data_IF_770585414403
#
_entry.id   IF_770585414403
#
_cell.length_a   1.000
_cell.length_b   1.000
_cell.length_c   1.000
_cell.angle_alpha   90.00
_cell.angle_beta   90.00
_cell.angle_gamma   90.00
#
_symmetry.space_group_name_H-M   'P 1'
#
loop_
_entity.id
_entity.type
_entity.pdbx_description
1 polymer ?
#
# COMPACT_ATOMS: atom_id res chain seq x y z
N UNK A 1 24.84 -7.11 -4.61
CA UNK A 1 23.31 -6.23 -4.28
C UNK A 1 21.84 -6.95 -4.09
N UNK A 2 21.28 -7.79 -3.42
CA UNK A 2 20.53 -8.71 -3.44
C UNK A 2 19.41 -7.93 -4.42
N UNK A 3 18.46 -8.58 -5.59
CA UNK A 3 17.17 -8.76 -6.24
C UNK A 3 16.57 -8.55 -4.65
N UNK A 4 15.69 -7.42 -4.86
CA UNK A 4 14.13 -7.41 -4.18
C UNK A 4 13.41 -8.48 -4.11
N UNK A 5 12.64 -9.69 -3.26
CA UNK A 5 12.57 -11.15 -3.31
C UNK A 5 10.86 -10.61 -3.78
N UNK A 6 10.08 -9.98 -3.58
CA UNK A 6 9.31 -9.62 -3.65
C UNK A 6 8.47 -7.92 -4.84
N UNK A 7 7.40 -8.25 -5.68
CA UNK A 7 6.48 -7.93 -6.18
C UNK A 7 5.48 -7.50 -5.42
N UNK A 8 5.10 -6.37 -5.74
CA UNK A 8 3.75 -5.66 -5.76
C UNK A 8 3.21 -4.50 -6.46
N UNK A 9 1.73 -5.10 -6.11
CA UNK A 9 1.09 -4.34 -6.86
C UNK A 9 -0.22 -3.66 -5.99
N UNK A 10 -0.04 -2.02 -6.23
CA UNK A 10 -1.36 -1.25 -5.35
C UNK A 10 -2.46 -0.92 -6.09
N UNK A 11 -3.74 -1.35 -5.47
CA UNK A 11 -4.40 -0.30 -5.91
C UNK A 11 -5.17 0.06 -4.92
N UNK A 12 -5.18 1.34 -5.03
CA UNK A 12 -6.07 2.57 -3.87
C UNK A 12 -7.46 2.80 -4.56
N UNK A 13 -7.88 2.56 -3.48
CA UNK A 13 -9.83 3.00 -3.66
C UNK A 13 -10.12 4.55 -3.06
N UNK A 14 -10.52 5.18 -3.86
CA UNK A 14 -11.57 6.13 -2.94
C UNK A 14 -12.97 5.86 -2.32
N UNK A 15 -13.71 5.72 -1.28
CA UNK A 15 -14.47 5.85 -0.57
C UNK A 15 -15.59 6.82 -0.38
N UNK A 16 -16.62 7.14 -0.40
CA UNK A 16 -17.71 8.19 -0.30
C UNK A 16 -17.82 7.90 1.58
N UNK A 17 -17.57 6.89 2.03
CA UNK A 17 -17.64 6.50 3.45
C UNK A 17 -16.94 6.23 4.06
N UNK A 18 -16.14 6.06 5.81
CA UNK A 18 -15.44 5.56 6.08
C UNK A 18 -14.68 4.19 6.07
N UNK A 19 -13.28 3.67 5.91
CA UNK A 19 -12.41 4.74 5.76
C UNK A 19 -12.73 5.34 4.06
N UNK A 20 -12.31 6.74 4.71
CA UNK A 20 -12.21 7.36 3.67
C UNK A 20 -11.56 7.05 2.12
N UNK A 21 -10.54 6.82 2.50
CA UNK A 21 -9.96 5.97 1.34
C UNK A 21 -9.18 4.54 2.06
N UNK A 22 -8.52 3.72 1.06
CA UNK A 22 -8.02 2.22 1.35
C UNK A 22 -6.98 2.15 0.53
N UNK A 23 -5.55 1.73 0.60
CA UNK A 23 -4.81 0.61 -0.01
C UNK A 23 -4.83 -0.49 -0.41
N UNK A 24 -5.00 -0.94 -1.07
CA UNK A 24 -4.61 -2.67 -1.50
C UNK A 24 -3.91 -2.92 -2.00
N UNK A 25 -2.74 -3.53 -1.14
CA UNK A 25 -1.67 -4.65 -2.05
C UNK A 25 -1.96 -6.15 -2.33
N UNK A 26 -0.94 -6.15 -3.46
CA UNK A 26 -0.85 -7.84 -4.02
C UNK A 26 0.30 -7.79 -4.25
N UNK A 27 1.05 -8.60 -2.84
CA UNK A 27 2.57 -9.07 -2.90
C UNK A 27 2.42 -10.42 -3.36
N UNK A 28 3.52 -10.36 -4.15
CA UNK A 28 4.03 -11.99 -4.41
C UNK A 28 5.31 -11.79 -4.30
N UNK A 29 6.02 -13.37 -4.01
CA UNK A 29 7.48 -14.02 -3.51
C UNK A 29 7.71 -14.45 -4.74
N UNK A 30 8.96 -13.69 -5.92
CA UNK A 30 9.45 -13.72 -6.71
C UNK A 30 10.44 -15.01 -6.35
N UNK A 31 10.06 -16.13 -7.42
CA UNK A 31 10.85 -16.87 -8.14
C UNK A 31 10.41 -18.17 -6.82
N UNK A 32 9.39 -18.42 -6.22
CA UNK A 32 8.55 -19.30 -5.47
C UNK A 32 7.20 -19.81 -5.49
N UNK A 33 6.35 -20.31 -5.25
CA UNK A 33 5.34 -20.71 -5.82
C UNK A 33 4.50 -20.50 -4.53
N UNK A 34 5.13 -19.41 -3.40
CA UNK A 34 4.09 -19.10 -2.70
C UNK A 34 3.07 -18.33 -2.70
N UNK A 35 1.64 -18.39 -1.51
CA UNK A 35 0.59 -17.79 -1.87
C UNK A 35 0.79 -15.97 -2.18
N UNK A 36 -0.16 -15.64 -3.20
CA UNK A 36 -0.77 -14.47 -3.25
C UNK A 36 -0.75 -13.93 -2.03
N UNK A 37 -0.34 -12.84 -1.07
CA UNK A 37 -0.71 -11.46 0.08
C UNK A 37 -1.51 -10.60 -0.42
N UNK A 38 -2.64 -10.40 -0.39
CA UNK A 38 -3.81 -9.43 -0.55
C UNK A 38 -4.05 -8.72 0.88
N UNK A 39 -3.65 -7.48 1.31
CA UNK A 39 -3.32 -6.18 2.33
C UNK A 39 -4.66 -5.34 1.94
N UNK A 40 -5.37 -4.91 2.58
CA UNK A 40 -5.95 -3.92 2.89
C UNK A 40 -6.12 -3.18 3.82
N UNK A 41 -5.89 -1.88 3.62
CA UNK A 41 -5.21 -1.06 5.22
C UNK A 41 -5.66 0.59 4.76
N UNK A 42 -6.68 1.15 5.89
CA UNK A 42 -7.01 2.71 5.56
C UNK A 42 -6.36 2.95 5.56
N UNK A 43 -6.26 3.87 4.39
CA UNK A 43 -5.42 4.81 4.01
C UNK A 43 -5.15 6.30 4.23
N UNK A 44 -4.85 6.38 5.86
CA UNK A 44 -4.41 8.01 5.86
C UNK A 44 -2.99 9.09 5.86
N UNK A 45 -3.32 10.25 4.96
CA UNK A 45 -1.73 10.11 4.88
C UNK A 45 -1.67 11.68 4.93
N UNK A 46 -0.60 12.08 5.22
CA UNK A 46 -0.01 13.58 5.35
C UNK A 46 -0.93 14.34 4.43
N UNK A 47 -0.37 15.71 5.05
CA UNK A 47 -0.89 17.55 3.86
C UNK A 47 0.15 17.14 2.98
N UNK A 48 1.81 16.02 2.87
CA UNK A 48 1.91 16.37 1.31
C UNK A 48 1.98 15.44 0.85
N UNK A 49 0.89 14.04 1.55
CA UNK A 49 0.13 12.90 1.06
C UNK A 49 0.73 11.35 1.07
N UNK A 50 2.25 11.61 1.80
CA UNK A 50 2.71 10.47 2.40
C UNK A 50 1.58 9.34 3.08
N UNK A 51 2.66 8.40 3.49
CA UNK A 51 1.43 7.48 4.47
C UNK A 51 1.64 8.49 5.77
N UNK A 52 0.95 8.47 6.52
CA UNK A 52 1.01 8.73 8.02
C UNK A 52 1.54 7.36 8.39
N UNK A 53 2.67 7.63 9.91
CA UNK A 53 3.00 6.67 10.40
C UNK A 53 2.30 6.12 11.21
N UNK A 54 0.73 6.33 11.28
CA UNK A 54 -0.28 5.39 11.69
C UNK A 54 -0.38 4.49 10.40
N UNK A 55 -0.50 4.38 9.80
CA UNK A 55 -0.86 3.67 8.48
C UNK A 55 0.02 3.01 8.01
N UNK A 56 1.94 3.43 8.14
CA UNK A 56 2.86 2.42 7.74
C UNK A 56 2.76 1.76 8.98
N UNK A 57 2.25 1.97 10.26
CA UNK A 57 2.40 0.86 11.46
C UNK A 57 1.92 0.11 11.28
N UNK A 58 0.35 0.03 11.05
CA UNK A 58 -0.78 -0.94 10.40
C UNK A 58 -0.33 -1.79 8.62
N UNK A 59 0.48 -1.49 8.25
CA UNK A 59 1.03 -1.94 7.20
C UNK A 59 2.05 -3.08 7.71
N UNK A 60 3.00 -2.70 8.51
CA UNK A 60 4.42 -3.35 9.24
C UNK A 60 4.16 -4.35 9.83
N UNK A 61 3.00 -4.25 10.89
CA UNK A 61 1.74 -5.37 11.40
C UNK A 61 1.40 -6.11 10.49
N UNK A 62 0.73 -5.87 9.42
CA UNK A 62 0.05 -6.96 8.65
C UNK A 62 1.01 -7.68 7.79
N UNK A 63 2.14 -7.08 7.83
CA UNK A 63 3.23 -7.99 6.68
C UNK A 63 4.02 -9.11 7.49
N UNK A 64 4.25 -8.39 8.85
CA UNK A 64 5.13 -9.17 9.54
C UNK A 64 3.94 -10.51 10.00
N UNK A 65 2.91 -10.45 10.06
CA UNK A 65 2.28 -11.64 9.63
C UNK A 65 2.18 -12.64 8.92
N UNK A 66 2.79 -12.33 7.58
CA UNK A 66 3.11 -13.14 6.64
C UNK A 66 4.64 -13.58 6.79
N UNK A 67 5.10 -13.00 7.52
CA UNK A 67 6.41 -13.44 7.63
C UNK A 67 7.53 -13.05 6.97
N UNK A 68 7.39 -12.38 6.01
CA UNK A 68 8.14 -11.23 4.96
C UNK A 68 9.18 -10.10 6.32
N UNK A 69 10.48 -10.63 5.86
CA UNK A 69 11.68 -10.14 6.22
C UNK A 69 11.38 -8.44 6.62
N UNK A 70 12.09 -8.26 7.96
CA UNK A 70 11.74 -6.70 7.65
C UNK A 70 12.23 -5.64 7.27
N UNK A 71 13.62 -5.69 5.99
CA UNK A 71 14.08 -4.77 4.91
C UNK A 71 12.91 -5.05 3.91
N UNK A 72 12.11 -5.84 3.61
CA UNK A 72 10.92 -5.75 2.26
C UNK A 72 9.99 -5.31 3.14
N UNK A 73 9.63 -5.19 4.50
CA UNK A 73 8.72 -4.64 4.45
C UNK A 73 8.61 -3.16 4.51
N UNK A 74 9.92 -2.35 4.77
CA UNK A 74 10.07 -1.25 4.93
C UNK A 74 10.22 -0.77 3.54
N UNK A 75 11.05 -1.86 2.65
CA UNK A 75 10.34 -1.69 0.62
C UNK A 75 9.32 -1.28 0.49
N UNK A 76 8.43 -1.83 1.02
CA UNK A 76 6.94 -2.25 0.26
C UNK A 76 6.34 -0.64 1.10
N UNK A 77 6.72 -0.22 2.23
CA UNK A 77 5.63 0.87 3.00
C UNK A 77 6.21 1.98 2.21
N UNK A 78 7.73 2.00 2.09
CA UNK A 78 8.18 3.20 1.18
C UNK A 78 8.06 3.84 0.05
N UNK A 79 7.38 2.30 -0.79
CA UNK A 79 6.97 2.11 -2.55
C UNK A 79 5.69 2.68 -1.95
N UNK A 80 4.54 2.33 -1.53
CA UNK A 80 3.09 2.36 -1.05
C UNK A 80 2.88 3.79 -0.87
N UNK A 81 4.08 4.40 -0.06
CA UNK A 81 3.72 6.04 0.51
C UNK A 81 4.15 7.01 -0.29
N UNK A 82 5.24 6.58 -1.45
CA UNK A 82 5.30 7.42 -2.76
C UNK A 82 4.04 7.00 -3.53
N UNK A 83 3.65 5.77 -3.64
CA UNK A 83 2.26 5.77 -4.64
C UNK A 83 1.62 7.09 -4.13
N UNK A 84 1.29 6.69 -2.92
CA UNK A 84 -0.10 7.84 -2.10
C UNK A 84 0.05 9.08 -2.60
N UNK A 85 1.80 9.63 -2.42
CA UNK A 85 2.43 10.94 -2.54
C UNK A 85 1.95 11.39 -4.12
N UNK A 86 2.21 10.30 -4.86
CA UNK A 86 1.53 10.86 -6.30
C UNK A 86 0.33 10.51 -6.66
N UNK A 87 -0.36 10.46 -5.84
CA UNK A 87 -1.88 9.76 -6.26
C UNK A 87 -2.80 10.84 -5.66
N UNK A 88 -2.33 12.03 -4.41
CA UNK A 88 -3.09 12.51 -4.05
C UNK A 88 -4.22 13.75 -5.02
N UNK A 89 -3.55 14.24 -5.99
CA UNK A 89 -4.57 14.99 -7.03
C UNK A 89 -6.18 13.92 -7.06
N UNK A 90 -5.75 12.83 -7.54
CA UNK A 90 -6.16 12.03 -8.55
C UNK A 90 -7.53 11.75 -7.25
N UNK A 91 -7.01 11.26 -6.01
CA UNK A 91 -7.57 10.66 -4.42
C UNK A 91 -8.89 12.29 -3.97
N UNK A 92 -8.52 13.27 -4.37
CA UNK A 92 -9.17 14.27 -3.47
C UNK A 92 -10.08 14.79 -4.22
N UNK A 93 -10.07 14.78 -5.78
CA UNK A 93 -11.34 14.64 -6.97
C UNK A 93 -12.52 13.84 -6.89
N UNK A 94 -13.78 14.09 -6.03
CA UNK A 94 -14.63 13.57 -6.09
C UNK A 94 -15.35 13.08 -7.35
N UNK A 95 -15.20 13.67 -8.54
CA UNK A 95 -15.36 14.01 -9.91
C UNK A 95 -14.59 12.81 -10.50
N UNK A 96 -13.08 12.43 -10.16
CA UNK A 96 -12.51 11.29 -10.70
C UNK A 96 -13.00 10.24 -9.82
N UNK A 97 -13.89 9.55 -10.38
CA UNK A 97 -14.77 8.12 -9.98
C UNK A 97 -13.98 7.87 -11.25
N UNK A 98 -13.52 6.74 -11.49
CA UNK A 98 -13.00 6.10 -12.89
C UNK A 98 -14.06 5.01 -12.91
N UNK A 99 -15.10 5.11 -13.48
CA UNK A 99 -15.70 4.85 -15.09
C UNK A 99 -14.66 4.11 -15.50
N UNK A 100 -14.96 2.33 -14.72
CA UNK A 100 -14.19 1.23 -15.58
C UNK A 100 -14.25 1.29 -17.37
#
# INVERSE_FOLDING_TARGET
MSQISWIVRHKMSQSLTSPKRSITMNIKRRNTQQTKIVISIDMKTTSSGYLTHETARNMEYMLGYHEIDFDSITEIIEEASDVAARNIPTLNDPTNIDFV
#
